data_IF_390638313554
#
_entry.id   IF_390638313554
#
_cell.length_a   1.000
_cell.length_b   1.000
_cell.length_c   1.000
_cell.angle_alpha   90.00
_cell.angle_beta   90.00
_cell.angle_gamma   90.00
#
_symmetry.space_group_name_H-M   'P 1'
#
loop_
_entity.id
_entity.type
_entity.pdbx_description
1 polymer ?
#
# COMPACT_ATOMS: atom_id res chain seq x y z
N UNK A 1 -17.19 4.86 -64.70
CA UNK A 1 -16.55 5.33 -63.52
C UNK A 1 -15.82 3.67 -63.28
N UNK A 2 -14.67 3.76 -62.78
CA UNK A 2 -13.74 4.73 -62.01
C UNK A 2 -11.87 4.06 -62.01
N UNK A 3 -11.43 5.06 -61.30
CA UNK A 3 -9.90 5.08 -61.62
C UNK A 3 -9.63 3.59 -60.37
N UNK A 4 -7.88 2.93 -61.09
CA UNK A 4 -7.51 2.34 -60.21
C UNK A 4 -6.72 2.59 -58.70
N UNK A 5 -6.02 1.75 -57.69
CA UNK A 5 -4.95 1.51 -57.46
C UNK A 5 -4.71 0.34 -56.23
N UNK A 6 -4.46 -0.39 -56.25
CA UNK A 6 -3.36 -1.29 -55.53
C UNK A 6 -2.35 -0.77 -54.64
N UNK A 7 -2.45 -0.32 -53.22
CA UNK A 7 -1.16 0.14 -52.20
C UNK A 7 -1.67 -1.26 -51.16
N UNK A 8 -0.41 -1.75 -50.79
CA UNK A 8 0.49 -2.58 -50.21
C UNK A 8 0.68 -1.57 -48.66
N UNK A 9 -0.05 -2.30 -47.74
CA UNK A 9 0.27 -1.63 -46.01
C UNK A 9 0.68 -3.03 -45.52
N UNK A 10 1.94 -3.15 -45.86
CA UNK A 10 2.49 -3.76 -44.39
C UNK A 10 2.38 -2.88 -43.47
N UNK A 11 1.56 -3.21 -42.25
CA UNK A 11 1.01 -3.46 -41.04
C UNK A 11 2.30 -3.88 -40.29
N UNK A 12 3.62 -3.73 -40.19
CA UNK A 12 4.20 -4.12 -38.89
C UNK A 12 3.79 -2.85 -37.53
N UNK A 13 2.36 -3.34 -37.09
CA UNK A 13 2.41 -3.18 -35.48
C UNK A 13 3.17 -4.21 -34.85
N UNK A 14 4.41 -3.14 -34.40
CA UNK A 14 4.82 -3.74 -33.42
C UNK A 14 3.85 -4.26 -31.72
N UNK A 15 4.28 -5.05 -31.01
CA UNK A 15 3.36 -4.95 -30.01
C UNK A 15 4.21 -5.36 -29.05
N UNK A 16 4.53 -3.71 -28.96
CA UNK A 16 4.56 -3.28 -27.45
C UNK A 16 3.59 -4.02 -27.20
N UNK A 17 4.38 -4.77 -25.76
CA UNK A 17 4.21 -5.64 -24.78
C UNK A 17 3.84 -4.77 -23.80
N UNK A 18 2.23 -4.31 -23.31
CA UNK A 18 1.98 -3.49 -22.30
C UNK A 18 3.09 -4.06 -21.19
N UNK A 19 3.41 -2.72 -20.07
CA UNK A 19 4.31 -3.50 -19.14
C UNK A 19 3.60 -4.44 -18.22
N UNK A 20 2.72 -4.78 -18.50
CA UNK A 20 1.87 -5.39 -17.18
C UNK A 20 1.89 -6.48 -16.80
N UNK A 21 2.84 -7.11 -17.00
CA UNK A 21 3.71 -8.78 -16.37
C UNK A 21 5.06 -8.94 -15.79
N UNK A 22 5.26 -8.09 -15.05
CA UNK A 22 6.54 -8.14 -14.34
C UNK A 22 5.71 -8.76 -12.88
N UNK A 23 6.19 -9.86 -12.29
CA UNK A 23 5.71 -9.85 -10.76
C UNK A 23 6.93 -9.33 -10.08
N UNK A 24 6.22 -9.08 -8.95
CA UNK A 24 6.79 -7.86 -7.94
C UNK A 24 7.70 -9.20 -7.33
N UNK A 25 9.12 -8.67 -6.98
CA UNK A 25 9.88 -9.80 -6.76
C UNK A 25 9.57 -9.47 -4.90
N UNK A 26 9.23 -10.30 -4.13
CA UNK A 26 8.79 -10.02 -2.62
C UNK A 26 9.89 -11.15 -1.78
N UNK A 27 10.76 -11.87 -2.85
CA UNK A 27 11.40 -13.12 -1.92
C UNK A 27 12.26 -12.65 -0.71
N UNK A 28 12.98 -11.23 -0.88
CA UNK A 28 13.37 -10.47 0.64
C UNK A 28 12.26 -10.25 1.25
N UNK A 29 11.49 -9.83 1.38
CA UNK A 29 10.27 -9.39 2.41
C UNK A 29 9.54 -10.47 3.57
N UNK A 30 10.55 -10.76 4.84
CA UNK A 30 9.90 -11.89 5.58
C UNK A 30 8.35 -11.45 6.20
N UNK A 31 7.47 -12.19 5.70
CA UNK A 31 6.01 -12.64 5.91
C UNK A 31 6.26 -12.76 7.68
N UNK A 32 6.62 -13.02 8.20
CA UNK A 32 6.46 -13.38 9.87
C UNK A 32 7.14 -12.23 10.41
N UNK A 33 7.63 -11.25 10.05
CA UNK A 33 7.75 -10.17 10.97
C UNK A 33 6.85 -8.97 11.23
N UNK A 34 6.85 -9.13 12.64
CA UNK A 34 5.13 -8.61 12.59
C UNK A 34 5.20 -6.81 12.51
N UNK A 35 6.16 -6.58 12.59
CA UNK A 35 6.73 -4.87 12.36
C UNK A 35 7.24 -4.62 10.87
N UNK A 36 6.76 -5.31 10.06
CA UNK A 36 6.96 -5.05 8.38
C UNK A 36 6.37 -3.95 7.92
N UNK A 37 5.05 -3.13 8.71
CA UNK A 37 4.59 -2.02 8.45
C UNK A 37 4.05 -1.17 9.03
N UNK A 38 4.84 -1.16 10.10
CA UNK A 38 5.12 -0.30 11.41
C UNK A 38 6.12 0.59 11.28
N UNK A 39 5.54 2.13 10.87
CA UNK A 39 6.60 3.25 11.74
C UNK A 39 7.60 2.74 12.90
N UNK A 40 8.68 3.16 12.65
CA UNK A 40 9.34 3.18 13.47
C UNK A 40 9.28 3.86 15.01
N UNK A 41 8.71 5.15 14.43
CA UNK A 41 8.35 6.00 15.31
C UNK A 41 7.29 5.48 16.32
N UNK A 42 6.55 5.11 15.64
CA UNK A 42 5.31 4.41 16.61
C UNK A 42 5.72 3.13 16.79
N UNK A 43 6.57 2.56 16.75
CA UNK A 43 7.11 1.30 17.45
C UNK A 43 7.67 1.69 18.84
N UNK A 44 9.00 3.13 18.34
CA UNK A 44 9.53 3.51 19.73
C UNK A 44 8.24 4.20 20.60
N UNK A 45 7.26 5.01 19.89
CA UNK A 45 6.02 5.01 21.18
C UNK A 45 5.70 4.35 22.00
N UNK A 46 5.56 2.57 21.26
CA UNK A 46 4.79 1.83 22.31
C UNK A 46 5.51 0.79 22.93
N UNK A 47 6.90 0.74 22.73
CA UNK A 47 8.70 0.78 23.39
C UNK A 47 8.39 1.53 24.71
N UNK A 48 8.58 2.74 24.49
CA UNK A 48 8.54 3.40 25.27
C UNK A 48 7.00 3.48 27.02
N UNK A 49 6.09 3.36 25.96
CA UNK A 49 4.70 3.38 26.94
C UNK A 49 4.80 2.26 27.60
N UNK A 50 5.53 0.89 27.65
CA UNK A 50 5.43 -0.57 27.70
C UNK A 50 4.20 -0.93 27.52
N UNK A 51 3.64 -1.11 26.40
CA UNK A 51 2.74 -1.05 25.36
C UNK A 51 2.98 -2.12 24.03
N UNK A 52 4.50 -2.27 23.84
CA UNK A 52 4.91 -3.15 22.73
C UNK A 52 4.09 -4.67 22.18
N UNK A 53 3.24 -5.35 23.65
CA UNK A 53 2.66 -6.28 23.66
C UNK A 53 1.28 -6.19 22.90
N UNK A 54 1.10 -5.32 23.27
CA UNK A 54 -0.54 -4.78 23.04
C UNK A 54 -0.47 -4.66 21.93
N UNK A 55 0.38 -3.67 21.00
CA UNK A 55 0.23 -3.58 19.68
C UNK A 55 1.00 -4.68 18.54
N UNK A 56 1.82 -6.35 19.41
CA UNK A 56 2.37 -6.86 18.79
C UNK A 56 0.96 -8.04 18.26
N UNK A 57 0.27 -8.13 19.88
CA UNK A 57 -1.43 -8.78 19.40
C UNK A 57 -1.97 -8.19 18.49
N UNK A 58 -1.92 -6.69 18.60
CA UNK A 58 -3.36 -6.20 17.87
C UNK A 58 -2.89 -6.51 16.19
N UNK A 59 -1.62 -6.65 16.04
CA UNK A 59 -1.27 -6.65 14.70
C UNK A 59 -1.63 -7.88 14.27
N UNK A 60 -1.04 -8.62 15.53
CA UNK A 60 -0.80 -10.48 15.12
C UNK A 60 -2.33 -10.58 14.61
N UNK A 61 -3.58 -10.33 15.43
CA UNK A 61 -4.97 -10.75 15.35
C UNK A 61 -5.64 -9.65 14.60
N UNK A 62 -5.97 -8.40 15.12
CA UNK A 62 -6.75 -7.79 14.19
C UNK A 62 -6.44 -7.28 12.90
N UNK A 63 -5.24 -6.74 12.79
CA UNK A 63 -4.44 -6.10 11.52
C UNK A 63 -3.72 -7.05 10.40
N UNK A 64 -3.58 -8.34 10.78
CA UNK A 64 -3.53 -9.68 10.05
C UNK A 64 -4.14 -10.83 10.18
N UNK A 65 -5.29 -10.64 10.58
CA UNK A 65 -5.92 -11.98 10.88
C UNK A 65 -5.55 -13.00 11.26
N UNK A 66 -4.86 -13.08 12.34
CA UNK A 66 -4.12 -14.14 12.64
C UNK A 66 -2.78 -14.99 11.86
N UNK A 67 -2.62 -14.37 10.60
CA UNK A 67 -1.64 -15.16 9.84
C UNK A 67 -0.89 -13.71 9.10
N UNK A 68 0.41 -15.06 8.60
CA UNK A 68 1.63 -13.79 8.33
C UNK A 68 0.85 -13.09 6.75
N UNK A 69 1.73 -12.27 7.02
CA UNK A 69 1.55 -10.95 5.69
C UNK A 69 1.26 -11.64 4.27
N UNK A 70 0.29 -11.29 3.85
CA UNK A 70 -0.22 -12.14 2.46
C UNK A 70 0.58 -11.40 1.58
N UNK A 71 0.34 -11.97 -0.41
CA UNK A 71 0.95 -11.38 -1.17
C UNK A 71 1.16 -10.16 -1.40
N UNK A 72 -0.24 -9.99 -1.30
CA UNK A 72 -0.38 -8.54 -1.72
C UNK A 72 -0.06 -8.01 -0.47
N UNK A 73 -0.22 -7.60 0.39
CA UNK A 73 0.86 -7.01 0.97
C UNK A 73 2.58 -6.74 1.80
N UNK A 74 3.26 -8.29 0.98
CA UNK A 74 4.29 -7.95 0.71
C UNK A 74 4.58 -7.44 -0.72
N UNK A 75 4.02 -7.38 -2.25
CA UNK A 75 3.95 -6.52 -2.85
C UNK A 75 4.04 -5.38 -3.04
N UNK A 76 2.84 -5.18 -2.04
CA UNK A 76 2.71 -3.58 -1.07
C UNK A 76 4.59 -2.76 -0.70
N UNK A 77 4.87 -3.68 0.09
CA UNK A 77 5.88 -3.57 0.79
C UNK A 77 7.12 -3.45 -0.16
N UNK A 78 7.39 -3.98 -1.09
CA UNK A 78 8.50 -4.16 -2.33
C UNK A 78 8.34 -2.98 -3.20
N UNK A 79 6.97 -3.16 -3.99
CA UNK A 79 6.34 -1.44 -4.92
C UNK A 79 7.11 -0.16 -3.79
N UNK A 80 6.46 -0.42 -2.71
CA UNK A 80 7.07 1.31 -1.87
C UNK A 80 9.05 1.13 -1.59
N UNK A 81 9.37 0.59 -1.71
CA UNK A 81 10.67 -0.22 -1.32
C UNK A 81 11.04 0.54 -2.34
N UNK A 82 10.56 0.06 -3.79
CA UNK A 82 10.97 0.40 -4.70
C UNK A 82 10.92 1.95 -5.22
N UNK A 83 9.60 2.18 -5.08
CA UNK A 83 9.48 3.98 -5.14
C UNK A 83 9.86 4.88 -3.91
N UNK A 84 10.64 4.27 -2.81
CA UNK A 84 11.39 5.08 -1.87
C UNK A 84 12.61 5.12 -3.06
N UNK A 85 13.15 3.98 -3.56
CA UNK A 85 14.71 3.76 -3.75
C UNK A 85 14.73 4.88 -5.04
N UNK A 86 13.57 4.63 -6.04
CA UNK A 86 13.56 5.64 -6.94
C UNK A 86 12.95 7.39 -6.75
N UNK A 87 13.20 7.58 -5.60
CA UNK A 87 13.00 9.04 -5.03
C UNK A 87 10.93 9.71 -5.66
N UNK A 88 10.62 8.52 -6.25
CA UNK A 88 9.13 9.04 -6.83
C UNK A 88 8.13 9.06 -5.75
N UNK A 89 8.33 8.92 -4.28
CA UNK A 89 7.74 8.51 -3.34
C UNK A 89 8.50 8.97 -1.94
N UNK A 90 8.72 9.70 -1.16
CA UNK A 90 9.12 9.56 0.12
C UNK A 90 8.09 9.86 1.53
N UNK A 91 9.07 9.55 2.73
CA UNK A 91 8.48 9.53 3.72
C UNK A 91 7.52 11.24 4.10
N UNK A 92 6.72 11.41 4.52
CA UNK A 92 5.75 12.53 5.37
C UNK A 92 6.78 12.92 6.35
N UNK A 93 7.25 12.05 7.53
CA UNK A 93 7.39 12.62 8.49
C UNK A 93 6.05 12.13 9.27
N UNK A 94 5.20 11.52 9.08
CA UNK A 94 3.87 11.09 9.74
C UNK A 94 3.07 9.65 9.54
N UNK A 95 2.67 9.01 10.32
CA UNK A 95 2.04 7.66 10.71
C UNK A 95 0.52 7.74 10.78
N UNK A 96 0.32 6.30 9.54
CA UNK A 96 -1.17 6.40 9.83
C UNK A 96 -1.75 6.03 11.36
N UNK A 97 -2.71 6.99 11.61
CA UNK A 97 -3.69 6.59 13.05
C UNK A 97 -3.63 5.52 13.98
N UNK A 98 -3.90 4.48 12.71
CA UNK A 98 -4.47 3.09 13.15
C UNK A 98 -3.47 2.05 12.84
N UNK A 99 -3.02 1.01 13.62
CA UNK A 99 -1.96 -0.15 13.96
C UNK A 99 -2.05 -0.41 12.39
N UNK A 100 -1.39 -1.26 12.26
CA UNK A 100 -0.12 -1.38 12.36
C UNK A 100 0.97 -0.33 12.47
N UNK A 101 0.07 1.31 12.36
CA UNK A 101 0.80 2.90 12.39
C UNK A 101 1.75 2.69 10.91
N UNK A 102 1.30 2.21 10.08
CA UNK A 102 2.48 2.14 8.57
C UNK A 102 3.15 3.92 8.51
N UNK A 103 3.97 3.78 7.67
CA UNK A 103 4.31 5.05 7.70
C UNK A 103 3.69 5.42 6.42
N UNK A 104 3.00 7.31 6.66
CA UNK A 104 2.45 7.52 5.47
C UNK A 104 3.43 8.66 4.68
N UNK A 105 3.65 8.19 3.34
CA UNK A 105 4.62 8.25 2.04
C UNK A 105 3.98 9.99 1.62
N UNK A 106 4.43 10.86 0.59
CA UNK A 106 4.28 12.07 0.22
C UNK A 106 4.76 11.83 -1.54
N UNK A 107 3.76 11.68 -2.53
CA UNK A 107 3.93 11.28 -3.68
C UNK A 107 4.68 12.40 -3.95
N UNK A 108 6.11 12.70 -4.87
CA UNK A 108 7.02 13.70 -5.65
C UNK A 108 6.63 13.92 -7.03
N UNK A 109 6.35 12.84 -7.33
CA UNK A 109 5.56 13.03 -8.64
C UNK A 109 4.55 11.77 -9.26
N UNK A 110 3.93 12.08 -9.88
CA UNK A 110 3.10 11.29 -10.76
C UNK A 110 3.76 9.43 -10.72
N UNK A 111 2.69 8.73 -10.48
CA UNK A 111 3.20 7.04 -10.96
C UNK A 111 2.33 6.15 -10.16
N UNK A 112 2.46 4.78 -10.59
CA UNK A 112 1.84 4.18 -9.94
C UNK A 112 2.00 2.78 -8.95
N UNK A 113 1.75 2.52 -8.33
CA UNK A 113 1.74 1.07 -7.21
C UNK A 113 0.80 0.36 -7.83
N UNK A 114 1.95 -0.75 -8.07
CA UNK A 114 1.32 -1.94 -8.45
C UNK A 114 1.38 -2.84 -7.64
N UNK A 115 -0.13 -3.73 -7.52
CA UNK A 115 -0.35 -5.13 -6.23
C UNK A 115 -1.25 -5.81 -7.44
N UNK A 116 -1.20 -7.28 -6.66
CA UNK A 116 -1.70 -8.23 -7.55
C UNK A 116 -1.71 -7.86 -9.20
N UNK A 117 -0.83 -7.75 -9.91
CA UNK A 117 -0.96 -7.08 -11.68
C UNK A 117 -1.95 -6.11 -11.49
N UNK A 118 -2.18 -5.40 -10.82
CA UNK A 118 -3.08 -4.14 -10.90
C UNK A 118 -2.13 -3.03 -10.62
N UNK A 119 -2.46 -1.58 -11.26
CA UNK A 119 -1.91 0.12 -11.02
C UNK A 119 -2.54 0.47 -10.59
N UNK A 120 -2.09 1.14 -9.19
CA UNK A 120 -2.83 2.37 -9.10
C UNK A 120 -2.17 3.73 -9.00
N UNK A 121 -3.08 4.43 -9.98
CA UNK A 121 -2.63 5.64 -10.07
C UNK A 121 -2.44 6.44 -8.86
N UNK A 122 -1.49 7.47 -8.88
CA UNK A 122 -1.57 8.81 -8.37
C UNK A 122 -0.49 9.81 -8.48
N UNK A 123 -0.95 10.97 -8.25
CA UNK A 123 -0.48 12.36 -8.47
C UNK A 123 0.20 12.69 -7.52
N UNK A 124 1.04 13.63 -8.28
CA UNK A 124 2.32 14.77 -7.46
C UNK A 124 1.49 14.94 -6.31
N UNK A 125 2.02 15.27 -4.87
CA UNK A 125 1.41 15.52 -3.91
C UNK A 125 0.53 14.37 -2.72
N UNK A 126 -0.24 13.59 -3.60
CA UNK A 126 -0.50 12.28 -2.86
C UNK A 126 0.23 12.18 -1.57
N UNK A 127 -1.04 11.54 -0.50
CA UNK A 127 -0.62 11.07 0.44
C UNK A 127 -0.67 9.11 0.14
N UNK A 128 -0.13 8.43 0.75
CA UNK A 128 0.27 7.00 0.26
C UNK A 128 0.15 6.62 1.71
N UNK A 129 -0.65 5.46 1.99
CA UNK A 129 -0.35 4.75 3.60
C UNK A 129 -0.65 3.08 2.85
N UNK A 130 -0.68 2.54 3.96
CA UNK A 130 -1.08 1.06 3.96
C UNK A 130 -2.64 1.08 4.57
N UNK A 131 -3.22 0.00 4.59
CA UNK A 131 -4.75 -0.29 4.84
C UNK A 131 -4.99 -2.25 5.10
N UNK A 132 -4.73 -2.12 6.53
CA UNK A 132 -5.26 -3.52 7.00
C UNK A 132 -6.11 -3.90 6.63
N UNK A 133 -6.00 -5.52 7.28
CA UNK A 133 -7.15 -6.49 6.02
C UNK A 133 -8.72 -6.07 6.78
N UNK A 134 -8.71 -5.84 8.23
CA UNK A 134 -10.31 -5.55 8.94
C UNK A 134 -10.59 -4.45 8.41
N UNK A 135 -9.59 -3.37 7.97
CA UNK A 135 -10.41 -2.46 7.48
C UNK A 135 -10.95 -2.38 5.74
N UNK A 136 -9.57 -2.87 5.53
CA UNK A 136 -10.23 -3.34 4.15
C UNK A 136 -11.32 -4.61 3.87
N UNK A 137 -12.09 -4.71 4.87
CA UNK A 137 -12.91 -6.15 4.63
C UNK A 137 -14.34 -5.17 4.91
N UNK A 138 -14.04 -4.59 5.87
CA UNK A 138 -15.22 -3.26 6.58
C UNK A 138 -15.59 -2.27 5.27
N UNK A 139 -14.49 -1.77 4.66
CA UNK A 139 -14.28 -0.58 3.92
C UNK A 139 -14.83 -1.47 1.93
N UNK A 140 -14.88 -2.76 1.86
CA UNK A 140 -15.00 -3.53 0.50
C UNK A 140 -13.81 -2.82 -0.57
N UNK A 141 -12.37 -2.95 0.29
CA UNK A 141 -11.38 -2.00 -0.27
C UNK A 141 -10.76 -3.12 -1.21
N UNK A 142 -9.96 -3.58 -2.68
CA UNK A 142 -9.75 -4.00 -2.73
C UNK A 142 -8.18 -4.84 -3.03
N UNK A 143 -7.38 -3.63 -2.33
CA UNK A 143 -5.98 -3.62 -1.83
C UNK A 143 -5.61 -3.11 -0.88
N UNK A 144 -4.31 -3.41 -0.07
CA UNK A 144 -3.79 -3.13 0.92
C UNK A 144 -2.94 -1.60 0.89
N UNK A 145 -3.73 -0.66 0.15
CA UNK A 145 -3.33 0.93 0.01
C UNK A 145 -4.40 1.98 -0.35
N UNK A 146 -4.57 2.73 0.31
CA UNK A 146 -5.20 4.00 0.64
C UNK A 146 -3.75 5.04 -0.32
N UNK A 147 -4.70 5.89 -1.32
CA UNK A 147 -3.75 7.39 -1.77
C UNK A 147 -4.90 7.87 -1.79
N UNK A 148 -4.86 9.41 -1.45
CA UNK A 148 -5.46 10.52 -1.20
C UNK A 148 -4.86 12.01 -0.13
N UNK A 149 -5.72 12.70 0.20
CA UNK A 149 -4.88 13.96 0.88
C UNK A 149 -5.67 13.42 2.09
N UNK A 150 -4.64 13.44 3.32
CA UNK A 150 -5.00 12.52 4.65
C UNK A 150 -4.48 14.09 5.53
N UNK A 151 -5.80 14.27 6.47
CA UNK A 151 -5.76 15.66 7.33
C UNK A 151 -5.35 14.47 8.12
N UNK A 152 -4.27 15.63 9.09
CA UNK A 152 -3.73 15.49 10.16
C UNK A 152 -4.54 15.17 11.82
N UNK A 153 -4.01 14.24 12.49
CA UNK A 153 -4.64 13.63 13.83
C UNK A 153 -3.74 13.31 15.13
N UNK A 154 -3.97 13.54 15.56
CA UNK A 154 -3.46 13.45 16.78
C UNK A 154 -4.15 12.28 17.79
N UNK A 155 -4.93 11.46 17.09
CA UNK A 155 -5.57 9.69 17.90
C UNK A 155 -4.56 8.90 17.35
N UNK A 156 -4.08 8.05 18.33
CA UNK A 156 -3.73 7.01 18.00
C UNK A 156 -4.75 6.02 18.10
N UNK A 157 -5.08 4.95 17.63
CA UNK A 157 -5.91 3.78 17.54
C UNK A 157 -5.00 2.10 17.55
N UNK A 158 -6.18 1.26 18.20
CA UNK A 158 -5.33 -0.50 17.83
C UNK A 158 -6.62 -0.22 16.43
N UNK A 159 -6.16 -1.12 15.74
CA UNK A 159 -7.08 -1.68 15.06
C UNK A 159 -8.71 -2.52 14.97
N UNK A 160 -7.85 -2.96 16.22
CA UNK A 160 -8.97 -3.86 17.24
C UNK A 160 -10.17 -2.74 17.94
N UNK A 161 -9.90 -1.66 18.20
CA UNK A 161 -10.60 -1.03 19.01
C UNK A 161 -11.35 -0.06 17.93
N UNK A 162 -10.94 -0.61 16.83
CA UNK A 162 -12.17 0.32 15.79
C UNK A 162 -13.56 -0.66 15.79
N UNK A 163 -13.73 -1.97 15.88
CA UNK A 163 -14.79 -2.98 15.89
C UNK A 163 -15.99 -2.00 16.90
N UNK A 164 -16.11 -1.39 17.75
CA UNK A 164 -17.21 -0.57 18.46
C UNK A 164 -17.59 0.61 17.65
N UNK A 165 -16.58 1.36 17.50
CA UNK A 165 -16.44 2.97 16.95
C UNK A 165 -17.49 3.08 15.22
N UNK A 166 -17.39 2.19 14.57
CA UNK A 166 -18.35 2.13 13.58
C UNK A 166 -19.06 1.35 13.12
N UNK A 167 -19.79 1.09 13.80
CA UNK A 167 -21.09 0.62 14.56
C UNK A 167 -22.34 1.92 14.27
N UNK A 168 -22.13 3.23 14.34
CA UNK A 168 -22.96 4.10 14.35
C UNK A 168 -22.77 5.03 13.35
N UNK A 169 -22.35 4.49 12.58
CA UNK A 169 -21.98 5.64 10.93
C UNK A 169 -22.69 4.72 10.27
#
# INVERSE_FOLDING_TARGET
>A
MGIIKKIIGIDHSSGQKSPIDKSINISNVDSNNVFLLTDPRAKKSYETANRLDVLIHDIKFNVRRGTPWNNDELEYVAEIRKLLKQEIINSKGAYWWTSPHPTVYLARMKGYIRIKGRAFKFKKGDSITFQCRMAREQRNLKAPLLIGKFSLTNKSMLCGEMKPAMKGM
#
